data_IF_789001792494
#
_entry.id   IF_789001792494
#
_cell.length_a   1.000
_cell.length_b   1.000
_cell.length_c   1.000
_cell.angle_alpha   90.00
_cell.angle_beta   90.00
_cell.angle_gamma   90.00
#
_symmetry.space_group_name_H-M   'P 1'
#
loop_
_entity.id
_entity.type
_entity.pdbx_description
1 polymer ?
#
# COMPACT_ATOMS: atom_id res chain seq x y z
N UNK A 1 -17.25 -22.30 19.42
CA UNK A 1 -15.95 -21.35 18.98
C UNK A 1 -16.60 -20.50 18.51
N UNK A 2 -16.68 -19.08 18.96
CA UNK A 2 -16.63 -18.22 18.37
C UNK A 2 -15.98 -17.60 17.32
N UNK A 3 -15.89 -17.53 15.91
CA UNK A 3 -15.26 -17.52 14.76
C UNK A 3 -14.99 -15.86 15.08
N UNK A 4 -13.91 -15.47 15.20
CA UNK A 4 -13.01 -14.18 14.93
C UNK A 4 -13.84 -13.11 13.96
N UNK A 5 -13.99 -11.94 13.91
CA UNK A 5 -14.53 -11.12 12.64
C UNK A 5 -15.52 -10.91 12.72
N UNK A 6 -16.24 -10.31 11.54
CA UNK A 6 -17.50 -10.16 11.49
C UNK A 6 -18.44 -11.35 10.55
N UNK A 7 -19.97 -10.85 10.36
CA UNK A 7 -20.36 -12.17 9.68
C UNK A 7 -20.12 -13.08 8.78
N UNK A 8 -20.27 -13.90 8.27
CA UNK A 8 -20.06 -14.78 7.39
C UNK A 8 -19.94 -13.99 6.08
N UNK A 9 -21.54 -12.95 5.71
CA UNK A 9 -21.47 -12.10 4.62
C UNK A 9 -20.75 -11.62 4.77
N UNK A 10 -20.42 -10.47 5.53
CA UNK A 10 -19.23 -9.79 5.36
C UNK A 10 -17.86 -10.36 4.75
N UNK A 11 -17.44 -11.36 5.27
CA UNK A 11 -15.94 -11.98 5.42
C UNK A 11 -16.21 -12.65 3.82
N UNK A 12 -17.57 -13.15 3.24
CA UNK A 12 -17.63 -13.52 1.96
C UNK A 12 -17.57 -12.54 0.81
N UNK A 13 -18.22 -11.07 1.29
CA UNK A 13 -18.47 -9.57 0.38
C UNK A 13 -16.66 -9.32 -0.04
N UNK A 14 -16.12 -9.28 1.57
CA UNK A 14 -14.81 -9.27 1.49
C UNK A 14 -14.04 -9.54 0.72
N UNK A 15 -14.25 -10.88 0.55
CA UNK A 15 -12.80 -11.58 -0.20
C UNK A 15 -13.38 -11.20 -1.56
N UNK A 16 -14.09 -11.07 -2.15
CA UNK A 16 -14.33 -10.50 -3.22
C UNK A 16 -13.90 -8.86 -4.21
N UNK A 17 -14.21 -8.29 -2.83
CA UNK A 17 -14.23 -6.66 -3.04
C UNK A 17 -12.68 -6.27 -2.62
N UNK A 18 -12.23 -7.03 -2.30
CA UNK A 18 -10.35 -6.91 -1.35
C UNK A 18 -9.73 -6.90 -3.14
N UNK A 19 -10.10 -8.36 -4.00
CA UNK A 19 -9.09 -8.35 -5.02
C UNK A 19 -9.48 -6.82 -6.13
N UNK A 20 -10.64 -6.61 -6.14
CA UNK A 20 -11.07 -5.42 -6.76
C UNK A 20 -10.77 -4.45 -6.36
N UNK A 21 -10.51 -3.85 -5.22
CA UNK A 21 -9.80 -2.72 -4.68
C UNK A 21 -8.70 -2.78 -4.86
N UNK A 22 -7.74 -4.29 -4.43
CA UNK A 22 -6.29 -4.13 -4.91
C UNK A 22 -6.09 -3.48 -6.41
N UNK A 23 -6.58 -4.44 -7.07
CA UNK A 23 -6.59 -4.02 -8.94
C UNK A 23 -6.53 -2.79 -9.20
N UNK A 24 -7.84 -1.99 -8.56
CA UNK A 24 -7.98 -1.09 -8.68
C UNK A 24 -7.31 0.12 -8.12
N UNK A 25 -6.58 0.27 -7.18
CA UNK A 25 -5.24 0.84 -6.24
C UNK A 25 -3.80 0.46 -7.15
N UNK A 26 -3.34 -0.44 -8.18
CA UNK A 26 -2.15 -0.61 -9.23
C UNK A 26 -3.12 0.23 -10.28
N UNK A 27 -4.32 -0.12 -10.82
CA UNK A 27 -4.52 0.68 -12.26
C UNK A 27 -4.65 2.07 -11.94
N UNK A 28 -5.00 3.03 -10.86
CA UNK A 28 -4.53 4.17 -10.50
C UNK A 28 -2.84 4.54 -10.85
N UNK A 29 -2.02 3.72 -10.17
CA UNK A 29 -0.78 4.08 -9.71
C UNK A 29 0.17 3.90 -11.13
N UNK A 30 -0.78 2.82 -12.12
CA UNK A 30 0.57 2.91 -13.08
C UNK A 30 -0.43 3.88 -14.18
N UNK A 31 -1.68 4.43 -14.22
CA UNK A 31 -1.98 5.10 -15.12
C UNK A 31 -1.94 6.77 -14.66
N UNK A 32 -0.93 6.83 -13.65
CA UNK A 32 -0.97 8.60 -13.11
C UNK A 32 -0.59 9.45 -13.95
N UNK A 33 0.05 8.86 -14.97
CA UNK A 33 0.48 9.89 -16.17
C UNK A 33 -0.25 10.17 -16.99
N UNK A 34 -1.48 9.42 -17.46
CA UNK A 34 -2.32 9.55 -18.27
C UNK A 34 -3.86 9.87 -17.39
N UNK A 35 -4.32 9.91 -16.41
CA UNK A 35 -5.67 10.36 -16.04
C UNK A 35 -5.27 10.54 -14.22
N UNK A 36 -5.94 11.11 -13.69
CA UNK A 36 -6.21 11.82 -12.31
C UNK A 36 -5.59 10.76 -11.50
N UNK A 37 -4.35 10.80 -11.04
CA UNK A 37 -4.18 9.62 -9.95
C UNK A 37 -2.95 9.55 -9.37
N UNK A 38 -1.96 8.17 -9.69
CA UNK A 38 -0.63 8.25 -9.24
C UNK A 38 -0.38 7.73 -7.91
N UNK A 39 0.65 7.42 -7.93
CA UNK A 39 1.31 6.20 -7.06
C UNK A 39 0.85 6.49 -5.62
N UNK A 40 0.75 7.88 -5.02
CA UNK A 40 0.07 7.75 -3.76
C UNK A 40 -1.60 7.96 -3.76
N UNK A 41 -2.63 8.35 -4.97
CA UNK A 41 -3.38 7.57 -5.22
C UNK A 41 -3.95 6.26 -4.86
N UNK A 42 -2.98 5.17 -5.73
CA UNK A 42 -3.17 3.35 -5.48
C UNK A 42 -2.50 3.64 -4.04
N UNK A 43 -1.42 3.83 -3.71
CA UNK A 43 -1.19 3.34 -2.87
C UNK A 43 -1.76 3.79 -1.36
N UNK A 44 -2.90 5.05 -1.56
CA UNK A 44 -4.11 4.96 -0.18
C UNK A 44 -4.94 3.53 -0.08
N UNK A 45 -5.09 3.28 -1.83
CA UNK A 45 -6.55 2.44 -1.91
C UNK A 45 -5.93 0.78 -2.27
N UNK A 46 -4.42 0.73 -1.92
CA UNK A 46 -4.20 -0.70 -1.34
C UNK A 46 -3.75 -0.67 -0.55
N UNK A 47 -3.29 0.70 0.42
CA UNK A 47 -3.70 0.11 2.11
C UNK A 47 -5.47 -0.09 2.68
N UNK A 48 -5.97 0.72 2.25
CA UNK A 48 -7.21 0.25 2.69
C UNK A 48 -7.69 -1.05 1.83
N UNK A 49 -7.08 -1.59 0.98
CA UNK A 49 -7.91 -3.05 0.62
C UNK A 49 -7.16 -4.34 1.76
N UNK A 50 -6.14 -3.88 2.44
CA UNK A 50 -5.22 -4.46 3.50
C UNK A 50 -6.64 -3.87 5.09
N UNK A 51 -6.68 -2.69 5.36
CA UNK A 51 -7.61 -2.08 6.19
C UNK A 51 -8.72 -3.28 6.03
N UNK A 52 -9.42 -2.84 4.64
CA UNK A 52 -10.58 -3.83 4.90
C UNK A 52 -10.69 -5.36 4.83
N UNK A 53 -9.34 -5.75 5.08
CA UNK A 53 -9.61 -6.96 5.48
C UNK A 53 -9.49 -7.47 6.75
N UNK A 54 -8.61 -6.29 7.48
CA UNK A 54 -8.61 -6.45 9.00
C UNK A 54 -10.23 -6.06 9.86
N UNK A 55 -10.81 -5.33 9.44
CA UNK A 55 -12.23 -4.94 9.57
C UNK A 55 -13.19 -6.20 9.60
N UNK A 56 -12.74 -7.05 8.63
CA UNK A 56 -14.25 -8.05 8.11
C UNK A 56 -13.29 -9.46 8.93
N UNK A 57 -11.97 -9.52 8.72
CA UNK A 57 -11.57 -11.10 9.52
C UNK A 57 -11.19 -10.50 11.14
N UNK A 58 -10.59 -9.49 11.39
CA UNK A 58 -9.95 -9.06 12.75
C UNK A 58 -8.22 -8.88 12.86
N UNK A 59 -7.89 -8.63 13.99
CA UNK A 59 -6.56 -8.32 13.77
C UNK A 59 -5.75 -9.62 13.64
N UNK A 60 -5.75 -10.75 13.80
CA UNK A 60 -5.16 -11.77 13.85
C UNK A 60 -4.84 -12.40 12.47
N UNK A 61 -5.83 -11.84 11.81
CA UNK A 61 -5.74 -12.51 9.92
C UNK A 61 -4.89 -11.43 10.00
N UNK A 62 -4.96 -10.32 10.00
CA UNK A 62 -4.10 -9.30 9.26
C UNK A 62 -2.66 -8.97 9.56
N UNK A 63 -2.13 -9.26 10.92
CA UNK A 63 -0.81 -9.78 11.26
C UNK A 63 -0.11 -11.16 10.85
N UNK A 64 -1.21 -12.26 10.37
CA UNK A 64 -0.51 -13.10 9.99
C UNK A 64 0.20 -12.66 8.57
N UNK A 65 -0.52 -11.57 7.61
CA UNK A 65 -0.19 -11.64 6.39
C UNK A 65 1.08 -10.56 6.28
N UNK A 66 0.79 -9.19 6.89
CA UNK A 66 1.52 -8.33 6.81
C UNK A 66 2.15 -7.71 8.23
N UNK A 67 3.52 -7.86 8.86
CA UNK A 67 3.35 -7.73 10.03
C UNK A 67 4.17 -6.15 10.12
N UNK A 68 4.40 -5.72 11.33
CA UNK A 68 4.86 -4.64 11.70
C UNK A 68 6.41 -4.15 10.82
N UNK A 69 7.07 -4.66 10.58
CA UNK A 69 8.61 -5.53 10.16
C UNK A 69 8.27 -5.39 8.81
N UNK A 70 7.53 -6.06 7.74
CA UNK A 70 7.30 -6.12 6.81
C UNK A 70 6.42 -4.87 6.12
N UNK A 71 5.74 -4.02 6.27
CA UNK A 71 5.13 -3.14 6.13
C UNK A 71 6.74 -1.99 6.09
N UNK A 72 7.12 -1.62 7.20
CA UNK A 72 8.39 -0.99 7.63
C UNK A 72 9.69 -1.39 6.08
N UNK A 73 9.84 -2.46 6.31
CA UNK A 73 10.73 -2.79 4.81
C UNK A 73 10.29 -2.04 3.84
N UNK A 74 8.73 -2.85 3.45
CA UNK A 74 8.50 -2.11 2.11
C UNK A 74 8.34 -0.60 2.35
N UNK A 75 8.01 -0.14 2.86
CA UNK A 75 8.08 1.57 3.24
C UNK A 75 9.42 2.01 2.80
N UNK A 76 10.44 1.60 3.40
CA UNK A 76 11.59 2.45 3.38
C UNK A 76 12.10 1.22 1.83
N UNK A 77 11.93 0.60 1.55
CA UNK A 77 12.36 0.18 -0.02
C UNK A 77 11.65 0.77 -0.79
N UNK A 78 10.46 1.27 -0.85
CA UNK A 78 9.72 2.12 -1.32
C UNK A 78 10.81 3.38 -1.75
N UNK A 79 11.05 3.98 -0.40
CA UNK A 79 11.15 5.50 -0.48
C UNK A 79 12.96 5.34 -0.98
N UNK A 80 13.62 4.12 -0.74
CA UNK A 80 15.22 4.13 -1.11
C UNK A 80 15.16 3.88 -3.22
N UNK A 81 13.67 3.11 -3.71
CA UNK A 81 13.72 2.95 -4.92
C UNK A 81 13.46 4.44 -5.40
N UNK A 82 12.98 5.14 -5.00
CA UNK A 82 12.39 6.88 -5.23
C UNK A 82 13.64 7.36 -5.46
N UNK A 83 14.43 7.55 -4.26
CA UNK A 83 15.69 7.92 -4.33
C UNK A 83 16.68 7.46 -5.16
N UNK A 84 16.94 6.07 -5.14
CA UNK A 84 17.79 5.45 -6.10
C UNK A 84 17.51 6.13 -7.76
N UNK A 85 15.94 6.28 -7.94
CA UNK A 85 15.66 6.52 -9.48
C UNK A 85 16.33 8.24 -9.12
N UNK A 86 15.83 8.84 -8.03
CA UNK A 86 16.87 10.44 -8.55
C UNK A 86 18.12 10.89 -8.77
N UNK A 87 18.83 9.12 -8.08
CA UNK A 87 20.48 9.03 -7.79
C UNK A 87 20.82 9.34 -9.69
N UNK A 88 20.02 8.06 -9.95
CA UNK A 88 20.26 7.32 -11.48
C UNK A 88 20.72 9.03 -12.52
N UNK A 89 19.87 10.03 -11.98
CA UNK A 89 19.71 11.55 -12.73
C UNK A 89 20.96 11.92 -12.54
N UNK A 90 21.36 12.04 -11.45
CA UNK A 90 22.69 12.67 -11.42
C UNK A 90 23.70 12.50 -12.06
N UNK A 91 24.18 11.48 -12.24
CA UNK A 91 24.70 10.70 -13.24
C UNK A 91 25.14 11.17 -14.79
N UNK A 92 23.52 11.81 -15.23
CA UNK A 92 23.06 12.27 -16.06
C UNK A 92 23.44 14.06 -16.19
N UNK A 93 23.97 14.12 -14.92
CA UNK A 93 23.76 15.56 -14.92
C UNK A 93 23.27 16.51 -14.18
N UNK A 94 22.03 15.73 -13.71
CA UNK A 94 20.98 16.89 -12.74
C UNK A 94 20.29 15.54 -11.81
N UNK A 95 19.51 16.02 -11.06
CA UNK A 95 18.51 14.93 -10.09
C UNK A 95 17.12 15.12 -10.90
N UNK A 96 16.75 14.05 -10.78
CA UNK A 96 16.18 13.55 -11.68
C UNK A 96 15.35 13.56 -13.15
N UNK A 97 16.74 13.70 -13.71
CA UNK A 97 17.00 13.56 -14.98
C UNK A 97 16.64 12.03 -15.58
N UNK A 98 15.04 12.16 -16.35
CA UNK A 98 14.76 11.42 -17.08
C UNK A 98 15.97 10.70 -17.72
N UNK A 99 16.13 9.30 -17.35
CA UNK A 99 17.13 8.49 -18.56
C UNK A 99 16.34 7.33 -19.27
N UNK A 100 14.56 7.21 -18.90
CA UNK A 100 13.98 6.50 -20.17
C UNK A 100 13.41 7.46 -20.48
N UNK A 101 12.93 6.07 -22.39
CA UNK A 101 12.54 6.95 -23.43
C UNK A 101 10.68 7.31 -22.87
N UNK A 102 10.40 8.48 -23.49
CA UNK A 102 8.97 9.17 -23.40
C UNK A 102 7.90 8.59 -23.74
N UNK A 103 8.48 7.25 -24.85
CA UNK A 103 7.25 6.79 -25.15
C UNK A 103 6.52 7.67 -26.36
N UNK A 104 5.33 7.55 -26.72
CA UNK A 104 4.59 7.47 -27.53
C UNK A 104 3.40 8.13 -26.12
N UNK A 105 3.32 9.93 -26.47
CA UNK A 105 1.99 10.06 -25.66
C UNK A 105 0.54 9.32 -25.63
N UNK A 106 -0.04 9.09 -24.34
CA UNK A 106 -1.38 7.79 -24.39
C UNK A 106 -0.71 6.84 -24.01
N UNK A 107 0.05 6.51 -24.54
CA UNK A 107 0.48 4.95 -23.78
C UNK A 107 1.00 4.85 -22.54
N UNK A 108 1.11 3.65 -22.24
CA UNK A 108 0.89 3.56 -20.79
C UNK A 108 2.36 3.36 -20.34
N UNK A 109 3.32 2.69 -21.41
CA UNK A 109 5.02 3.25 -21.21
C UNK A 109 5.56 4.43 -21.94
N UNK A 110 4.61 5.41 -21.33
CA UNK A 110 5.02 6.78 -21.71
C UNK A 110 6.03 7.41 -20.51
N UNK A 111 6.34 8.70 -20.64
CA UNK A 111 6.33 9.44 -19.80
C UNK A 111 7.91 9.15 -18.75
N UNK A 112 8.63 8.16 -19.12
CA UNK A 112 10.10 7.71 -18.82
C UNK A 112 9.90 7.11 -17.29
N UNK A 113 10.69 8.11 -16.62
CA UNK A 113 11.02 7.54 -15.45
C UNK A 113 9.53 7.72 -14.56
N UNK A 114 8.55 8.58 -14.30
CA UNK A 114 7.27 8.75 -13.64
C UNK A 114 6.83 7.10 -13.51
N UNK A 115 6.43 6.43 -14.32
CA UNK A 115 6.07 5.46 -13.79
C UNK A 115 6.83 4.54 -12.90
N UNK A 116 8.26 4.58 -12.84
CA UNK A 116 8.85 3.90 -11.59
C UNK A 116 8.74 4.64 -10.27
N UNK A 117 8.60 6.08 -10.62
CA UNK A 117 8.43 7.32 -9.30
C UNK A 117 6.51 6.68 -8.82
N UNK A 118 5.82 6.20 -9.57
CA UNK A 118 4.88 6.17 -9.01
C UNK A 118 4.53 4.67 -8.47
N UNK A 119 5.50 4.09 -8.89
CA UNK A 119 5.30 1.97 -8.51
C UNK A 119 6.53 2.69 -6.79
N UNK A 120 7.31 3.35 -6.63
CA UNK A 120 7.74 3.69 -5.85
C UNK A 120 7.28 4.21 -4.24
N UNK A 121 6.59 5.28 -4.36
CA UNK A 121 5.56 6.27 -4.27
C UNK A 121 4.04 5.16 -3.76
N UNK A 122 3.92 4.25 -4.47
CA UNK A 122 2.71 2.91 -3.94
C UNK A 122 3.61 2.12 -3.07
N UNK A 123 4.41 1.58 -3.53
CA UNK A 123 4.61 0.78 -2.19
C UNK A 123 5.13 1.55 -0.74
N UNK A 124 5.82 2.88 -0.98
CA UNK A 124 5.98 3.65 0.20
C UNK A 124 4.54 4.22 1.21
N UNK A 125 3.91 4.76 -0.02
CA UNK A 125 2.51 5.60 1.01
C UNK A 125 1.38 4.08 1.23
N UNK A 126 1.31 3.00 0.62
CA UNK A 126 0.71 1.71 0.36
C UNK A 126 1.23 0.80 1.86
N UNK A 127 2.27 1.14 2.70
CA UNK A 127 2.87 0.43 3.25
C UNK A 127 2.82 1.15 4.70
N UNK A 128 3.41 2.29 4.65
CA UNK A 128 3.13 3.19 5.89
C UNK A 128 1.96 3.85 6.09
N UNK A 129 1.21 3.72 5.25
CA UNK A 129 -0.19 4.33 5.66
C UNK A 129 -0.83 2.78 6.66
N UNK A 130 -0.35 1.54 6.22
CA UNK A 130 -0.81 0.70 6.76
C UNK A 130 -0.31 -0.15 7.81
N UNK A 131 1.00 0.49 8.10
CA UNK A 131 1.72 0.56 9.47
C UNK A 131 0.92 1.57 10.55
N UNK A 132 0.84 2.46 9.79
CA UNK A 132 0.04 3.91 11.06
C UNK A 132 -1.54 3.01 11.29
N UNK A 133 -1.77 2.38 10.46
CA UNK A 133 -3.36 2.11 10.83
C UNK A 133 -3.34 0.87 12.26
N UNK A 134 -2.23 -0.05 11.57
CA UNK A 134 -1.77 -1.15 12.80
C UNK A 134 -1.61 -0.36 14.04
N UNK A 135 -0.68 0.31 14.21
CA UNK A 135 0.17 1.25 14.98
C UNK A 135 -1.34 2.08 15.91
N UNK A 136 -1.92 2.71 15.06
CA UNK A 136 -3.56 3.29 15.86
C UNK A 136 -4.15 2.23 16.40
N UNK A 137 -4.51 1.03 15.62
CA UNK A 137 -5.76 0.28 15.90
C UNK A 137 -5.11 -0.80 17.03
N UNK A 138 -4.27 -0.91 17.08
CA UNK A 138 -3.86 -1.86 17.98
C UNK A 138 -2.70 -1.10 19.31
N UNK A 139 -2.29 -0.08 18.82
CA UNK A 139 -1.35 0.49 20.60
C UNK A 139 -2.71 0.87 21.26
N UNK A 140 -3.72 1.31 20.97
CA UNK A 140 -4.96 1.29 22.15
C UNK A 140 -5.65 0.53 23.13
N UNK A 141 -5.50 -0.94 23.23
CA UNK A 141 -5.69 -0.94 23.99
C UNK A 141 -4.38 -2.14 25.34
N UNK A 142 -4.51 -1.32 25.93
CA UNK A 142 -4.29 -1.60 27.49
C UNK A 142 -4.78 -3.14 27.82
N UNK A 143 -4.56 -4.14 28.22
CA UNK A 143 -5.17 -5.14 28.02
C UNK A 143 -5.71 -4.95 29.75
N UNK A 144 -6.77 -4.88 29.02
CA UNK A 144 -7.73 -5.07 30.39
C UNK A 144 -7.44 -6.62 30.88
N UNK A 145 -6.49 -6.89 31.81
CA UNK A 145 -6.02 -7.04 32.86
C UNK A 145 -7.09 -8.25 33.14
N UNK A 146 -7.56 -9.34 32.61
CA UNK A 146 -8.49 -10.34 33.27
C UNK A 146 -9.05 -10.35 34.38
N UNK A 147 -10.51 -9.87 34.92
CA UNK A 147 -11.38 -9.89 35.41
C UNK A 147 -12.06 -10.77 35.37
N UNK A 148 -11.97 -11.99 36.65
CA UNK A 148 -12.77 -13.04 36.61
C UNK A 148 -11.71 -14.61 36.54
N UNK A 149 -11.21 -14.67 37.61
CA UNK A 149 -10.81 -15.97 38.44
C UNK A 149 -9.92 -15.57 39.66
N UNK A 150 -10.18 -15.77 41.02
CA UNK A 150 -11.03 -16.31 41.42
C UNK A 150 -12.27 -15.61 42.70
#
# INVERSE_FOLDING_TARGET
>A
MKKPGMSLIVKRITKITVSLIFLFGVYIALHGHLTPGGGFAGGVIIALSFIHVVLAFGKDVALKRINEKAASIIESLGGLMFLGIALLGVMGGYFFLNVLSKGRPFDLFSSGIIILCNIAILLKVGAGLFAIFIALAFFRMPQEDKEKKE
#
